data_IF_615118298714
#
_entry.id   IF_615118298714
#
_cell.length_a   1.000
_cell.length_b   1.000
_cell.length_c   1.000
_cell.angle_alpha   90.00
_cell.angle_beta   90.00
_cell.angle_gamma   90.00
#
_symmetry.space_group_name_H-M   'P 1'
#
loop_
_entity.id
_entity.type
_entity.pdbx_description
1 polymer ?
#
# COMPACT_ATOMS: atom_id res chain seq x y z
N UNK A 1 10.84 1.34 -10.48
CA UNK A 1 9.74 1.38 -11.42
C UNK A 1 9.27 3.32 -11.40
N UNK A 2 8.78 3.17 -12.77
CA UNK A 2 9.00 4.44 -13.07
C UNK A 2 7.33 4.92 -11.96
N UNK A 3 7.60 6.11 -11.87
CA UNK A 3 6.46 6.90 -11.30
C UNK A 3 4.97 7.11 -11.92
N UNK A 4 4.72 7.14 -13.52
CA UNK A 4 3.85 6.36 -14.14
C UNK A 4 3.66 5.61 -14.17
N UNK A 5 3.82 3.92 -14.27
CA UNK A 5 3.69 3.33 -14.22
C UNK A 5 2.90 2.86 -13.05
N UNK A 6 2.91 3.32 -11.77
CA UNK A 6 2.45 3.14 -10.10
C UNK A 6 1.57 3.81 -10.55
N UNK A 7 1.19 4.98 -10.90
CA UNK A 7 -0.40 5.88 -10.49
C UNK A 7 -1.11 5.20 -11.99
N UNK A 8 -0.67 4.27 -12.84
CA UNK A 8 -1.72 3.39 -13.54
C UNK A 8 -1.93 2.14 -12.75
N UNK A 9 -1.20 1.63 -11.87
CA UNK A 9 -1.50 0.63 -10.81
C UNK A 9 -2.33 1.26 -10.12
N UNK A 10 -2.49 2.05 -9.40
CA UNK A 10 -3.12 2.11 -8.34
C UNK A 10 -4.49 2.97 -9.23
N UNK A 11 -4.70 2.95 -9.85
CA UNK A 11 -6.06 3.72 -10.63
C UNK A 11 -6.78 2.16 -11.27
N UNK A 12 -5.71 1.48 -11.85
CA UNK A 12 -6.29 0.05 -12.00
C UNK A 12 -6.81 -1.07 -10.34
N UNK A 13 -6.14 -0.74 -9.61
CA UNK A 13 -6.38 -1.15 -7.93
C UNK A 13 -8.05 -0.43 -7.68
N UNK A 14 -7.96 0.73 -7.94
CA UNK A 14 -8.93 1.64 -7.28
C UNK A 14 -10.28 0.92 -8.19
N UNK A 15 -10.51 0.81 -9.49
CA UNK A 15 -11.37 0.45 -10.38
C UNK A 15 -12.28 -1.11 -10.11
N UNK A 16 -10.65 -2.22 -9.82
CA UNK A 16 -11.50 -3.71 -9.45
C UNK A 16 -12.06 -3.30 -8.08
N UNK A 17 -11.39 -2.42 -7.26
CA UNK A 17 -12.13 -2.68 -5.67
C UNK A 17 -13.39 -1.96 -5.66
N UNK A 18 -14.12 -0.80 -6.13
CA UNK A 18 -14.96 -0.72 -6.79
C UNK A 18 -15.85 -1.85 -6.98
N UNK A 19 -15.66 -2.36 -8.22
CA UNK A 19 -16.29 -3.31 -8.37
C UNK A 19 -16.55 -4.64 -7.64
N UNK A 20 -15.61 -4.95 -7.20
CA UNK A 20 -15.95 -5.93 -6.03
C UNK A 20 -16.50 -5.80 -4.38
N UNK A 21 -16.23 -4.35 -3.99
CA UNK A 21 -17.10 -3.92 -2.81
C UNK A 21 -17.86 -2.60 -3.34
N UNK A 22 -19.05 -2.85 -4.50
CA UNK A 22 -19.83 -1.87 -4.60
C UNK A 22 -20.81 -1.28 -3.78
N UNK A 23 -20.96 -0.24 -3.37
CA UNK A 23 -21.56 0.66 -2.53
C UNK A 23 -21.22 0.78 -0.77
N UNK A 24 -19.98 0.81 -0.89
CA UNK A 24 -19.51 0.50 0.90
C UNK A 24 -17.52 1.35 0.29
N UNK A 25 -17.97 2.24 0.60
CA UNK A 25 -16.90 2.68 0.46
C UNK A 25 -15.53 2.68 1.59
N UNK A 26 -16.01 2.42 2.69
CA UNK A 26 -15.06 2.04 3.78
C UNK A 26 -14.51 1.08 3.65
N UNK A 27 -15.10 0.30 3.00
CA UNK A 27 -14.47 -1.48 2.82
C UNK A 27 -13.58 -1.34 1.43
N UNK A 28 -13.80 -0.25 0.37
CA UNK A 28 -12.96 0.69 -0.35
C UNK A 28 -11.43 0.84 -0.13
N UNK A 29 -11.40 1.43 0.60
CA UNK A 29 -10.42 2.38 0.90
C UNK A 29 -9.41 1.12 1.82
N UNK A 30 -10.29 0.03 2.74
CA UNK A 30 -9.26 -0.17 3.60
C UNK A 30 -8.50 -1.65 2.36
N UNK A 31 -9.48 -1.87 0.99
CA UNK A 31 -8.71 -3.23 0.84
C UNK A 31 -7.68 -2.36 -0.71
N UNK A 32 -7.98 -0.77 -0.91
CA UNK A 32 -7.29 -0.55 -1.89
C UNK A 32 -5.93 -0.30 -0.94
N UNK A 33 -5.72 0.57 0.28
CA UNK A 33 -4.56 0.47 0.89
C UNK A 33 -3.91 -0.39 0.77
N UNK A 34 -4.31 -1.86 1.41
CA UNK A 34 -3.87 -3.05 1.90
C UNK A 34 -3.24 -3.63 0.44
N UNK A 35 -4.09 -3.91 -0.85
CA UNK A 35 -3.31 -3.79 -2.20
C UNK A 35 -1.68 -2.94 -2.31
N UNK A 36 -2.15 -1.65 -2.13
CA UNK A 36 -0.77 -0.98 -2.54
C UNK A 36 0.10 -1.20 -1.75
N UNK A 37 0.27 -1.59 -0.19
CA UNK A 37 0.89 -1.81 0.39
C UNK A 37 1.36 -3.23 0.09
N UNK A 38 0.87 -3.89 -0.50
CA UNK A 38 1.68 -5.33 -0.94
C UNK A 38 2.15 -5.34 -1.89
N UNK A 39 1.78 -4.03 -2.98
CA UNK A 39 2.28 -3.72 -4.11
C UNK A 39 3.75 -3.51 -4.01
N UNK A 40 4.19 -2.45 -2.94
CA UNK A 40 5.31 -2.17 -2.56
C UNK A 40 6.12 -3.02 -1.66
N UNK A 41 5.92 -4.12 -1.09
CA UNK A 41 6.60 -4.86 -0.44
C UNK A 41 6.93 -5.62 -1.53
N UNK A 42 5.89 -6.01 -2.71
CA UNK A 42 6.64 -6.86 -4.36
C UNK A 42 7.78 -6.49 -4.26
N UNK A 43 7.66 -4.70 -4.89
CA UNK A 43 8.64 -4.18 -5.52
C UNK A 43 10.04 -4.17 -4.85
N UNK A 44 9.87 -4.08 -3.62
CA UNK A 44 11.02 -4.36 -2.47
C UNK A 44 11.34 -5.82 -2.32
N UNK A 45 10.86 -6.68 -2.92
CA UNK A 45 11.23 -8.28 -2.63
C UNK A 45 11.10 -8.86 -1.41
N UNK A 46 9.72 -8.45 -0.62
CA UNK A 46 9.54 -8.66 0.62
C UNK A 46 8.37 -9.16 0.71
N UNK A 47 7.83 -9.93 1.41
CA UNK A 47 6.69 -10.58 1.73
C UNK A 47 5.83 -9.49 2.41
N UNK A 48 4.39 -8.97 2.62
CA UNK A 48 3.35 -8.29 2.60
C UNK A 48 4.00 -8.12 4.69
N UNK A 49 3.88 -9.20 5.00
CA UNK A 49 4.05 -8.95 6.82
C UNK A 49 5.85 -8.55 6.92
N UNK A 50 7.10 -8.63 6.48
CA UNK A 50 8.02 -8.49 6.53
C UNK A 50 8.81 -6.87 6.13
N UNK A 51 7.36 -6.31 5.04
CA UNK A 51 7.26 -4.98 4.57
C UNK A 51 6.60 -4.10 5.39
N UNK A 52 5.00 -4.87 6.51
CA UNK A 52 4.98 -3.78 7.77
C UNK A 52 6.15 -3.97 8.78
N UNK A 53 6.70 -5.26 9.01
CA UNK A 53 7.78 -4.87 10.56
C UNK A 53 8.79 -3.66 9.63
N UNK A 54 8.99 -4.02 8.32
CA UNK A 54 10.19 -2.64 8.06
C UNK A 54 9.43 -0.83 8.03
N UNK A 55 8.55 -1.13 7.22
CA UNK A 55 7.44 0.42 8.27
C UNK A 55 7.80 0.94 9.40
N UNK A 56 7.56 -0.13 10.35
CA UNK A 56 7.51 0.20 11.88
C UNK A 56 8.56 0.76 12.29
N UNK A 57 9.88 -0.50 11.89
CA UNK A 57 10.97 0.42 12.15
C UNK A 57 11.21 1.35 12.00
N UNK A 58 11.48 1.27 10.41
CA UNK A 58 11.36 2.73 10.10
C UNK A 58 10.92 4.04 10.31
N UNK A 59 9.63 3.91 11.12
CA UNK A 59 8.75 4.74 11.62
C UNK A 59 9.62 5.20 12.91
N UNK A 60 9.70 4.22 13.63
CA UNK A 60 10.71 4.71 15.75
C UNK A 60 11.97 5.23 15.01
N UNK A 61 12.38 5.11 13.64
CA UNK A 61 13.95 5.65 14.10
C UNK A 61 13.92 7.27 13.60
N UNK A 62 12.55 7.13 12.62
CA UNK A 62 12.78 8.80 12.16
C UNK A 62 12.00 9.63 13.74
N UNK A 63 11.19 9.08 14.40
CA UNK A 63 10.87 9.71 15.53
C UNK A 63 11.76 9.82 16.64
N UNK A 64 12.75 9.00 16.41
CA UNK A 64 13.85 9.32 17.84
C UNK A 64 15.26 10.16 16.92
N UNK A 65 15.24 10.26 15.38
CA UNK A 65 16.05 11.18 15.08
C UNK A 65 14.83 12.78 15.69
N UNK A 66 13.97 12.98 15.31
CA UNK A 66 12.92 14.13 15.55
C UNK A 66 13.14 14.73 16.87
N UNK A 67 13.30 13.82 17.91
CA UNK A 67 13.48 13.93 19.59
C UNK A 67 14.89 14.35 19.77
#
# INVERSE_FOLDING_TARGET
MEKKVFVQEVKRIRKKIEQEFPGDPALQEVHIARKIISKEAEIEGMSLGKYIRFLELKREKLEKQSS
#
